data_IF_542961815280
#
_entry.id   IF_542961815280
#
_cell.length_a   1.000
_cell.length_b   1.000
_cell.length_c   1.000
_cell.angle_alpha   90.00
_cell.angle_beta   90.00
_cell.angle_gamma   90.00
#
_symmetry.space_group_name_H-M   'P 1'
#
loop_
_entity.id
_entity.type
_entity.pdbx_description
1 polymer ?
#
# COMPACT_ATOMS: atom_id res chain seq x y z
N UNK A 1 -8.34 -13.40 21.59
CA UNK A 1 -6.78 -12.95 21.55
C UNK A 1 -6.73 -11.72 20.83
N UNK A 2 -5.85 -10.43 21.28
CA UNK A 2 -5.57 -9.63 20.31
C UNK A 2 -4.86 -9.40 19.38
N UNK A 3 -5.00 -9.97 18.15
CA UNK A 3 -4.21 -9.76 17.22
C UNK A 3 -3.40 -8.66 17.00
N UNK A 4 -2.31 -8.96 17.11
CA UNK A 4 -1.81 -7.40 16.34
C UNK A 4 -1.39 -7.31 15.26
N UNK A 5 -1.05 -6.65 14.72
CA UNK A 5 -0.79 -6.18 13.31
C UNK A 5 0.68 -6.42 13.40
N UNK A 6 1.09 -7.29 11.98
CA UNK A 6 2.07 -7.42 11.53
C UNK A 6 2.63 -6.58 10.63
N UNK A 7 3.82 -6.15 10.56
CA UNK A 7 4.61 -5.57 9.42
C UNK A 7 5.65 -6.80 8.94
N UNK A 8 5.54 -6.88 7.94
CA UNK A 8 6.87 -8.02 7.38
C UNK A 8 7.58 -7.71 6.60
N UNK A 9 8.92 -7.08 6.48
CA UNK A 9 9.55 -6.78 5.73
C UNK A 9 10.60 -7.31 4.91
N UNK A 10 10.51 -7.56 3.47
CA UNK A 10 12.02 -8.16 2.88
C UNK A 10 13.46 -8.18 3.38
N UNK A 11 14.00 -9.23 3.77
CA UNK A 11 15.16 -9.48 4.27
C UNK A 11 16.50 -8.37 3.53
N UNK A 12 15.90 -7.97 2.37
CA UNK A 12 16.26 -7.23 1.15
C UNK A 12 16.43 -5.72 1.51
N UNK A 13 15.60 -5.40 1.89
CA UNK A 13 14.92 -3.74 2.22
C UNK A 13 15.65 -3.54 3.96
N UNK A 14 16.95 -3.68 4.21
CA UNK A 14 17.32 -3.13 5.46
C UNK A 14 17.01 -1.96 5.92
N UNK A 15 17.37 -0.95 5.13
CA UNK A 15 17.50 0.26 4.99
C UNK A 15 15.92 0.86 5.55
N UNK A 16 15.15 0.13 5.09
CA UNK A 16 13.26 0.73 5.27
C UNK A 16 13.32 0.19 6.83
N UNK A 17 13.35 -1.01 7.12
CA UNK A 17 13.51 -1.68 8.54
C UNK A 17 14.11 -0.52 9.49
N UNK A 18 15.19 -0.18 9.06
CA UNK A 18 15.90 0.44 10.57
C UNK A 18 15.03 1.50 10.51
N UNK A 19 14.58 2.38 9.74
CA UNK A 19 13.84 3.85 9.00
C UNK A 19 12.46 3.24 10.08
N UNK A 20 11.70 2.28 10.15
CA UNK A 20 10.91 1.75 10.74
C UNK A 20 10.55 1.62 12.23
N UNK A 21 11.94 0.66 12.38
CA UNK A 21 12.11 0.07 13.74
C UNK A 21 12.29 1.28 14.84
N UNK A 22 13.33 2.63 13.93
CA UNK A 22 13.84 3.43 14.88
C UNK A 22 12.77 4.73 15.09
N UNK A 23 11.63 4.28 14.86
CA UNK A 23 10.24 5.01 14.85
C UNK A 23 9.99 4.87 16.27
N UNK A 24 9.42 6.14 17.36
CA UNK A 24 9.11 6.13 18.66
C UNK A 24 7.32 5.53 17.92
N UNK A 25 6.70 4.17 18.14
CA UNK A 25 5.40 4.05 18.12
C UNK A 25 4.66 3.71 19.58
N UNK A 26 5.38 4.70 20.85
CA UNK A 26 4.72 4.59 22.38
C UNK A 26 3.30 3.66 22.11
N UNK A 27 2.58 4.48 21.57
CA UNK A 27 0.88 3.92 22.03
C UNK A 27 0.78 2.89 21.09
N UNK A 28 1.22 2.76 20.29
CA UNK A 28 1.04 1.38 19.13
C UNK A 28 1.94 0.41 19.40
N UNK A 29 3.11 0.32 20.25
CA UNK A 29 3.98 -0.84 20.12
C UNK A 29 3.35 -1.86 20.88
N UNK A 30 2.39 -2.11 21.67
CA UNK A 30 1.97 -3.35 21.99
C UNK A 30 0.75 -4.37 20.68
N UNK A 31 0.67 -3.11 19.89
CA UNK A 31 -0.37 -3.42 18.73
C UNK A 31 0.51 -3.77 17.54
N UNK A 32 1.61 -3.39 17.40
CA UNK A 32 2.06 -3.28 15.59
C UNK A 32 3.88 -3.73 16.13
N UNK A 33 3.75 -5.33 15.58
CA UNK A 33 4.72 -6.39 15.26
C UNK A 33 5.54 -6.05 14.03
N UNK A 34 6.82 -5.41 14.10
CA UNK A 34 7.69 -5.36 13.17
C UNK A 34 8.81 -6.79 13.07
N UNK A 35 8.97 -7.23 11.35
CA UNK A 35 9.61 -8.55 11.78
C UNK A 35 10.37 -8.32 10.09
N UNK A 36 11.70 -8.91 9.81
CA UNK A 36 12.17 -9.29 8.61
C UNK A 36 12.11 -10.48 8.67
N UNK A 37 11.34 -11.38 6.62
CA UNK A 37 11.20 -12.53 6.46
C UNK A 37 11.76 -12.63 5.47
N UNK A 38 12.60 -13.76 4.42
CA UNK A 38 12.94 -13.72 2.82
C UNK A 38 11.01 -13.44 2.56
N UNK A 39 10.54 -12.88 1.67
CA UNK A 39 9.62 -12.51 0.62
C UNK A 39 9.80 -12.78 -0.93
N UNK A 40 8.97 -13.74 -1.15
CA UNK A 40 8.80 -14.47 -2.79
C UNK A 40 8.32 -13.26 -3.41
N UNK A 41 7.70 -12.44 -3.05
CA UNK A 41 6.62 -11.48 -3.62
C UNK A 41 6.59 -10.38 -2.88
N UNK A 42 6.88 -9.12 -3.20
CA UNK A 42 6.59 -7.79 -2.51
C UNK A 42 7.91 -7.72 -1.64
N UNK A 43 8.24 -6.13 -1.36
CA UNK A 43 9.06 -6.03 -0.66
C UNK A 43 8.49 -5.74 1.12
N UNK A 44 6.95 -5.34 1.37
CA UNK A 44 6.31 -5.23 2.80
C UNK A 44 5.16 -5.76 2.58
N UNK A 45 4.91 -6.61 3.75
CA UNK A 45 3.36 -7.39 4.18
C UNK A 45 2.90 -6.46 5.08
N UNK A 46 1.58 -5.98 5.02
CA UNK A 46 0.95 -5.60 6.46
C UNK A 46 0.04 -6.60 6.41
N UNK A 47 -0.26 -7.09 8.05
CA UNK A 47 -1.11 -8.47 7.96
C UNK A 47 -1.77 -8.32 9.54
N UNK A 48 -3.06 -7.88 8.90
CA UNK A 48 -3.83 -7.68 10.55
C UNK A 48 -5.26 -8.55 10.42
N UNK A 49 -5.72 -9.54 11.37
CA UNK A 49 -6.88 -10.44 10.94
C UNK A 49 -6.25 -10.82 9.05
N UNK A 50 -7.83 -10.71 8.73
CA UNK A 50 -8.19 -10.90 7.22
C UNK A 50 -7.41 -10.13 6.09
N UNK A 51 -7.25 -9.26 7.02
CA UNK A 51 -6.28 -7.99 6.15
C UNK A 51 -4.82 -8.44 5.76
N UNK A 52 -4.56 -8.09 4.22
CA UNK A 52 -3.23 -8.36 3.58
C UNK A 52 -3.49 -7.44 2.65
N UNK A 53 -2.07 -6.29 3.02
CA UNK A 53 -1.65 -5.56 2.10
C UNK A 53 -0.11 -5.79 1.67
N UNK A 54 0.04 -5.92 0.22
CA UNK A 54 1.60 -5.90 -0.23
C UNK A 54 1.90 -4.77 -1.10
N UNK A 55 3.08 -4.57 -0.89
CA UNK A 55 3.51 -3.07 -1.21
C UNK A 55 5.18 -3.56 -1.88
N UNK A 56 5.26 -3.45 -3.15
CA UNK A 56 6.21 -3.57 -4.25
C UNK A 56 7.15 -2.31 -4.04
N UNK A 57 8.32 -2.17 -3.60
CA UNK A 57 9.37 -1.23 -3.45
C UNK A 57 9.36 -0.53 -4.66
N UNK A 58 9.86 0.53 -5.32
CA UNK A 58 10.90 0.81 -6.21
C UNK A 58 11.14 2.45 -6.50
N UNK A 59 12.33 2.73 -6.49
CA UNK A 59 12.95 3.59 -7.30
C UNK A 59 12.38 3.84 -8.64
N UNK A 60 12.44 5.42 -8.90
CA UNK A 60 12.11 5.85 -10.11
C UNK A 60 13.04 5.16 -11.44
N UNK A 61 14.69 5.18 -10.86
CA UNK A 61 15.61 4.46 -11.79
C UNK A 61 15.70 2.88 -11.81
N UNK A 62 14.97 2.06 -10.98
CA UNK A 62 14.38 0.59 -10.78
C UNK A 62 13.67 0.55 -11.71
N UNK A 63 12.46 1.22 -11.53
CA UNK A 63 11.38 0.87 -12.54
C UNK A 63 11.80 1.11 -13.77
N UNK A 64 12.32 2.51 -14.57
CA UNK A 64 13.06 2.05 -15.72
C UNK A 64 14.06 1.05 -16.42
N UNK A 65 14.71 0.49 -15.35
CA UNK A 65 15.59 -0.30 -15.64
C UNK A 65 14.83 -1.79 -16.11
N UNK A 66 13.85 -2.12 -15.05
CA UNK A 66 12.89 -2.93 -15.21
C UNK A 66 11.74 -2.85 -16.06
N UNK A 67 11.66 -2.17 -16.43
CA UNK A 67 10.71 -1.96 -18.07
C UNK A 67 11.65 -2.65 -19.34
N UNK A 68 12.58 -1.49 -19.31
CA UNK A 68 13.41 -2.38 -20.39
C UNK A 68 14.10 -3.71 -20.59
N UNK A 69 13.88 -4.27 -19.38
CA UNK A 69 14.93 -5.83 -19.24
C UNK A 69 13.51 -6.55 -19.06
N UNK A 70 12.28 -5.68 -19.24
CA UNK A 70 11.02 -6.66 -18.89
C UNK A 70 10.54 -7.36 -17.38
N UNK A 71 11.55 -7.12 -16.61
CA UNK A 71 11.26 -7.86 -15.12
C UNK A 71 9.73 -7.28 -14.20
N UNK A 72 9.73 -6.27 -14.62
CA UNK A 72 8.47 -5.09 -14.48
C UNK A 72 7.13 -6.02 -14.83
N UNK A 73 7.45 -6.49 -16.12
CA UNK A 73 6.07 -7.20 -16.42
C UNK A 73 6.17 -8.61 -15.78
N UNK A 74 6.77 -9.35 -15.91
CA UNK A 74 6.77 -10.58 -15.22
C UNK A 74 6.66 -10.07 -13.64
N UNK A 75 7.12 -9.66 -12.94
CA UNK A 75 7.11 -9.58 -11.37
C UNK A 75 5.25 -9.21 -11.28
N UNK A 76 4.96 -8.00 -11.55
CA UNK A 76 3.08 -7.77 -11.86
C UNK A 76 2.45 -9.33 -12.45
N UNK A 77 2.62 -9.58 -13.43
CA UNK A 77 1.98 -10.59 -13.83
C UNK A 77 2.15 -12.17 -12.43
N UNK A 78 3.23 -12.05 -11.76
CA UNK A 78 3.25 -13.46 -10.85
C UNK A 78 2.96 -12.43 -9.53
N UNK A 79 2.46 -11.28 -9.10
CA UNK A 79 1.84 -10.80 -8.21
C UNK A 79 0.64 -11.01 -8.25
N UNK A 80 -0.29 -10.90 -9.72
CA UNK A 80 -1.70 -10.86 -10.06
C UNK A 80 -1.86 -12.30 -10.21
N UNK A 81 -1.14 -13.23 -10.49
CA UNK A 81 -1.63 -14.79 -10.39
C UNK A 81 -1.67 -15.50 -9.27
N UNK A 82 -1.05 -14.62 -7.60
CA UNK A 82 -1.69 -15.02 -6.42
C UNK A 82 -1.77 -14.36 -5.73
N UNK A 83 -2.06 -12.94 -5.79
CA UNK A 83 -2.81 -12.24 -5.54
C UNK A 83 -4.11 -11.26 -5.66
N UNK A 84 -5.19 -10.46 -5.13
CA UNK A 84 -5.91 -9.70 -5.65
C UNK A 84 -5.61 -8.27 -5.60
N UNK A 85 -5.59 -7.93 -7.00
CA UNK A 85 -5.42 -6.45 -6.88
C UNK A 85 -5.75 -5.29 -5.87
N UNK A 86 -6.76 -5.36 -5.26
CA UNK A 86 -6.91 -4.97 -4.06
C UNK A 86 -6.00 -5.18 -2.78
N UNK A 87 -5.26 -5.92 -2.78
CA UNK A 87 -4.11 -6.18 -1.71
C UNK A 87 -2.88 -5.53 -2.25
N UNK A 88 -2.57 -4.92 -3.69
CA UNK A 88 -1.80 -5.00 -4.05
C UNK A 88 -1.63 -3.71 -4.00
N UNK A 89 0.28 -2.81 -4.21
CA UNK A 89 0.21 -1.89 -4.25
C UNK A 89 1.92 -1.61 -4.87
N UNK A 90 1.71 -0.34 -5.68
CA UNK A 90 3.45 0.26 -5.96
C UNK A 90 3.51 1.19 -5.20
N UNK A 91 4.81 0.92 -4.20
CA UNK A 91 5.17 2.56 -3.59
C UNK A 91 6.20 2.80 -4.63
N UNK A 92 6.51 4.22 -5.26
CA UNK A 92 7.47 4.22 -6.02
C UNK A 92 8.35 5.60 -5.55
N UNK A 93 9.57 5.69 -5.33
CA UNK A 93 10.49 6.58 -5.07
C UNK A 93 10.69 7.56 -5.32
N UNK A 94 11.04 8.59 -5.36
CA UNK A 94 11.92 9.75 -6.02
C UNK A 94 11.44 10.51 -7.71
N UNK A 95 10.08 10.40 -7.51
CA UNK A 95 9.68 10.45 -8.23
C UNK A 95 9.33 12.09 -8.53
N UNK A 96 10.10 12.79 -9.16
CA UNK A 96 9.68 14.07 -10.32
C UNK A 96 8.50 14.15 -11.29
N UNK A 97 8.28 12.62 -11.79
CA UNK A 97 8.00 12.80 -12.95
C UNK A 97 6.58 13.42 -13.24
N UNK A 98 5.79 13.83 -12.92
CA UNK A 98 4.41 14.17 -13.00
C UNK A 98 4.91 15.96 -13.39
N UNK A 99 5.48 16.57 -12.35
CA UNK A 99 5.96 17.51 -11.86
C UNK A 99 7.18 18.52 -13.56
N UNK A 100 7.84 17.78 -13.50
CA UNK A 100 9.17 17.78 -14.31
C UNK A 100 8.95 17.69 -15.70
N UNK A 101 9.34 19.37 -16.52
CA UNK A 101 10.06 18.91 -18.36
C UNK A 101 10.67 18.19 -18.61
N UNK A 102 11.73 17.64 -18.22
CA UNK A 102 12.28 17.11 -18.51
C UNK A 102 12.88 15.55 -17.94
N UNK A 103 12.26 14.79 -18.64
CA UNK A 103 12.87 12.97 -18.07
C UNK A 103 13.04 12.74 -19.85
N UNK A 104 14.01 12.20 -20.54
CA UNK A 104 14.37 10.56 -20.85
C UNK A 104 13.91 9.85 -20.13
N UNK A 105 12.46 9.00 -21.29
CA UNK A 105 11.42 7.89 -20.46
C UNK A 105 9.92 8.56 -19.99
N UNK A 106 9.76 10.10 -19.88
CA UNK A 106 8.95 10.39 -19.22
C UNK A 106 7.46 9.82 -19.59
N UNK A 107 7.25 9.21 -21.33
CA UNK A 107 6.60 8.61 -21.85
C UNK A 107 6.57 7.24 -21.46
N UNK A 108 6.91 6.68 -21.15
CA UNK A 108 7.55 4.77 -20.65
C UNK A 108 6.66 5.37 -19.40
N UNK A 109 7.42 5.89 -18.64
CA UNK A 109 7.07 5.84 -17.03
C UNK A 109 5.43 5.92 -16.80
N UNK A 110 5.13 7.11 -17.47
CA UNK A 110 3.55 7.22 -17.62
C UNK A 110 2.54 6.00 -18.04
N UNK A 111 2.66 5.90 -19.09
CA UNK A 111 2.60 4.84 -19.96
C UNK A 111 2.25 3.51 -18.78
N UNK A 112 3.52 2.93 -18.06
CA UNK A 112 3.78 2.21 -17.10
C UNK A 112 2.77 2.11 -15.72
N UNK A 113 2.70 3.63 -15.09
CA UNK A 113 1.89 3.98 -14.34
C UNK A 113 0.12 4.20 -14.56
N UNK A 114 -0.32 4.62 -15.56
CA UNK A 114 -1.43 4.35 -16.44
C UNK A 114 -1.92 2.88 -16.45
N UNK A 115 -1.14 1.73 -17.35
CA UNK A 115 -1.49 0.60 -17.08
C UNK A 115 -1.98 0.16 -15.71
N UNK A 116 -0.44 -0.06 -14.88
CA UNK A 116 -0.88 -0.43 -13.69
C UNK A 116 -2.46 0.11 -12.73
N UNK A 117 -2.45 1.83 -12.45
CA UNK A 117 -3.43 1.92 -12.17
C UNK A 117 -5.13 1.28 -13.17
N UNK A 118 -4.95 1.76 -13.70
CA UNK A 118 -6.18 1.92 -14.94
C UNK A 118 -6.40 0.33 -15.86
N UNK A 119 -5.57 -0.27 -16.32
CA UNK A 119 -5.58 -1.23 -16.40
C UNK A 119 -5.37 -2.59 -16.06
N UNK A 120 -4.72 -2.53 -14.85
CA UNK A 120 -4.17 -3.43 -13.93
C UNK A 120 -4.81 -3.52 -12.61
N UNK A 121 -5.59 -2.14 -12.53
CA UNK A 121 -6.40 -2.00 -11.07
C UNK A 121 -5.49 -2.11 -9.50
N UNK A 122 -4.08 -2.01 -10.06
CA UNK A 122 -3.05 -2.02 -8.74
C UNK A 122 -3.01 -0.74 -8.68
N UNK A 123 -2.79 -0.32 -6.72
CA UNK A 123 -2.87 1.16 -6.35
C UNK A 123 -1.47 1.78 -6.41
N UNK A 124 -0.77 3.21 -6.83
CA UNK A 124 0.48 3.28 -6.92
C UNK A 124 0.26 4.49 -5.85
N UNK A 125 0.90 4.57 -4.76
CA UNK A 125 1.76 5.41 -3.96
C UNK A 125 3.00 6.27 -4.17
N UNK A 126 3.30 7.29 -4.17
CA UNK A 126 4.40 7.90 -4.36
C UNK A 126 5.14 8.66 -3.05
N UNK A 127 6.16 8.38 -2.75
CA UNK A 127 7.13 9.02 -1.58
C UNK A 127 8.11 9.62 -2.59
N UNK A 128 8.91 10.36 -1.62
CA UNK A 128 10.28 11.10 -2.48
C UNK A 128 11.34 10.33 -1.93
N UNK A 129 11.30 10.03 -0.45
CA UNK A 129 12.09 9.31 0.27
C UNK A 129 12.02 8.29 1.09
N UNK A 130 12.99 7.26 1.66
CA UNK A 130 12.69 5.86 2.40
C UNK A 130 11.55 6.34 4.00
N UNK A 131 12.31 7.43 4.30
CA UNK A 131 11.31 7.91 5.69
C UNK A 131 10.15 8.25 5.45
N UNK A 132 9.73 8.93 4.08
CA UNK A 132 8.16 9.49 3.67
C UNK A 132 7.48 7.77 3.47
N UNK A 133 8.37 6.60 3.06
CA UNK A 133 7.80 5.30 2.55
C UNK A 133 8.05 4.98 4.21
N UNK A 134 8.51 4.79 5.14
CA UNK A 134 8.40 4.24 6.60
C UNK A 134 7.28 4.92 6.95
N UNK A 135 6.67 6.14 6.73
CA UNK A 135 5.56 7.17 7.64
C UNK A 135 4.57 6.40 6.92
N UNK A 136 4.26 6.42 5.77
CA UNK A 136 2.90 5.96 4.99
C UNK A 136 2.65 5.02 5.43
N UNK A 137 3.62 3.31 5.14
CA UNK A 137 3.67 2.23 6.04
C UNK A 137 3.20 2.20 7.06
N UNK A 138 3.61 2.83 8.27
CA UNK A 138 3.02 3.12 9.49
C UNK A 138 1.58 3.86 9.95
N UNK A 139 1.65 4.79 8.87
CA UNK A 139 0.22 5.48 8.78
C UNK A 139 -0.90 4.15 8.34
N UNK A 140 -0.72 3.99 7.31
CA UNK A 140 -1.45 2.99 7.60
C UNK A 140 -1.90 1.84 8.04
N UNK A 141 -0.64 1.19 8.42
CA UNK A 141 -1.15 0.04 10.06
C UNK A 141 -1.61 1.06 11.30
N UNK A 142 -1.25 2.22 11.45
CA UNK A 142 -2.44 2.72 12.40
C UNK A 142 -3.74 2.92 11.89
N UNK A 143 -3.83 3.03 10.81
CA UNK A 143 -5.21 3.56 10.35
C UNK A 143 -6.14 2.44 10.61
N UNK A 144 -5.26 0.65 10.11
CA UNK A 144 -5.97 -0.50 9.81
C UNK A 144 -6.44 -0.75 11.73
N UNK A 145 -5.34 -0.49 12.56
CA UNK A 145 -5.80 -1.14 13.91
C UNK A 145 -7.15 0.37 14.59
N UNK A 146 -6.72 1.37 14.33
CA UNK A 146 -8.02 2.48 14.73
C UNK A 146 -9.57 1.85 14.13
N UNK A 147 -9.65 1.25 12.45
CA UNK A 147 -10.73 1.01 12.13
C UNK A 147 -10.66 -0.15 11.14
N UNK A 148 -10.17 -0.99 11.52
CA UNK A 148 -10.64 -2.69 10.95
C UNK A 148 -11.15 -2.47 10.02
N UNK A 149 -12.33 -2.13 10.44
CA UNK A 149 -13.87 -2.33 9.52
C UNK A 149 -13.43 -1.68 8.24
N UNK A 150 -12.95 -0.43 8.04
CA UNK A 150 -13.08 0.14 6.98
C UNK A 150 -11.63 -0.82 6.12
N UNK A 151 -11.01 -1.23 6.35
CA UNK A 151 -10.00 -1.89 5.28
C UNK A 151 -10.00 -3.32 5.06
N UNK A 152 -11.48 -4.08 5.82
CA UNK A 152 -11.78 -5.48 5.11
C UNK A 152 -12.00 -5.42 4.14
N UNK A 153 -11.84 -5.70 3.04
CA UNK A 153 -12.00 -5.34 1.39
C UNK A 153 -13.40 -5.76 1.23
N UNK A 154 -14.06 -4.92 0.24
CA UNK A 154 -15.48 -5.68 -0.24
C UNK A 154 -15.95 -7.15 -1.14
N UNK A 155 -15.04 -7.65 -1.17
CA UNK A 155 -14.77 -9.25 -1.02
C UNK A 155 -15.65 -9.86 -0.02
N UNK A 156 -16.21 -9.54 0.71
CA UNK A 156 -17.00 -9.89 2.07
C UNK A 156 -18.63 -9.59 1.79
N UNK A 157 -18.60 -8.42 1.07
CA UNK A 157 -19.92 -7.28 0.59
C UNK A 157 -20.43 -8.27 -0.34
N UNK A 158 -19.65 -8.62 -1.51
CA UNK A 158 -19.52 -8.94 -3.12
C UNK A 158 -20.49 -10.88 -2.86
N UNK A 159 -19.52 -11.34 -1.71
CA UNK A 159 -19.61 -12.67 -1.54
C UNK A 159 -21.07 -12.95 -0.52
N UNK A 160 -21.32 -12.03 0.41
CA UNK A 160 -22.29 -11.94 1.38
C UNK A 160 -23.26 -11.39 1.50
N UNK A 161 -23.96 -10.74 0.40
CA UNK A 161 -24.96 -9.52 -0.25
C UNK A 161 -24.71 -9.28 1.63
N UNK A 162 -24.11 -8.68 2.19
CA UNK A 162 -24.60 -7.84 3.31
C UNK A 162 -23.56 -6.86 3.78
N UNK A 163 -24.61 -5.60 3.92
CA UNK A 163 -24.07 -4.33 3.77
C UNK A 163 -23.44 -3.27 2.58
N UNK A 164 -24.63 -3.00 1.52
CA UNK A 164 -24.63 -1.47 1.22
C UNK A 164 -24.57 -0.89 2.42
N UNK A 165 -23.16 -0.01 2.98
CA UNK A 165 -22.96 0.86 3.47
C UNK A 165 -24.14 1.82 3.00
N UNK A 166 -25.50 2.20 3.17
CA UNK A 166 -26.34 2.99 2.66
C UNK A 166 -25.63 4.63 2.62
N UNK A 167 -26.03 5.05 1.27
CA UNK A 167 -25.62 6.54 1.06
C UNK A 167 -26.12 7.63 2.63
N UNK A 168 -27.62 6.90 2.69
CA UNK A 168 -27.82 7.74 4.24
C UNK A 168 -26.78 7.56 5.31
N UNK A 169 -25.99 6.54 5.76
CA UNK A 169 -24.95 6.58 6.81
C UNK A 169 -23.77 8.14 6.84
N UNK A 170 -24.10 8.41 5.81
CA UNK A 170 -23.53 9.55 5.75
C UNK A 170 -23.45 11.14 5.99
N UNK A 171 -24.83 10.95 5.98
CA UNK A 171 -26.10 12.50 6.06
C UNK A 171 -26.08 12.72 7.65
N UNK A 172 -25.48 13.69 8.31
CA UNK A 172 -25.53 14.13 9.24
C UNK A 172 -26.56 15.17 9.54
N UNK A 173 -27.64 14.78 9.81
CA UNK A 173 -28.94 15.70 10.00
C UNK A 173 -28.19 16.60 11.10
N UNK A 174 -28.04 17.85 11.19
CA UNK A 174 -28.45 19.24 11.86
C UNK A 174 -29.83 19.63 12.23
N UNK A 175 -30.34 18.85 13.36
CA UNK A 175 -30.86 19.80 13.89
C UNK A 175 -30.95 21.29 14.14
N UNK A 176 -32.52 21.87 13.36
CA UNK A 176 -32.33 23.19 13.26
C UNK A 176 -33.18 23.37 14.46
N UNK A 177 -32.18 24.28 15.72
CA UNK A 177 -32.50 24.83 16.84
C UNK A 177 -34.01 25.79 16.67
N UNK A 178 -35.17 25.40 16.85
CA UNK A 178 -36.04 26.61 16.59
C UNK A 178 -35.86 27.66 17.56
N UNK A 179 -35.66 28.92 17.24
CA UNK A 179 -35.57 30.07 18.31
C UNK A 179 -37.14 30.62 18.18
#
# INVERSE_FOLDING_TARGET
>A
MDNKLTIIIDIREDTLYNDIFDRDLDIYKDKIDITKAPLDIGDVHIKYNDILYIFERKTVKDLISSIHDGRYREQKARMLSIYNTIQLSYIIEEDDVISSKIYSNKSVIQGAYINTMFRDNIRVLFTKKIGETATLLLSIAVKIIENPKKFISVNARAENGAGETCYTDYIKLKKKENR
#
